data_IF_656417611695
#
_entry.id   IF_656417611695
#
_cell.length_a   1.000
_cell.length_b   1.000
_cell.length_c   1.000
_cell.angle_alpha   90.00
_cell.angle_beta   90.00
_cell.angle_gamma   90.00
#
_symmetry.space_group_name_H-M   'P 1'
#
loop_
_entity.id
_entity.type
_entity.pdbx_description
1 polymer ?
#
# COMPACT_ATOMS: atom_id res chain seq x y z
N UNK A 1 29.50 -83.28 15.13
CA UNK A 1 29.07 -82.92 13.61
C UNK A 1 27.84 -82.61 13.20
N UNK A 2 27.65 -81.04 13.32
CA UNK A 2 28.19 -80.09 12.84
C UNK A 2 28.17 -78.92 13.97
N UNK A 3 29.01 -78.11 13.78
CA UNK A 3 29.47 -76.65 13.59
C UNK A 3 28.60 -75.86 13.60
N UNK A 4 28.45 -74.33 14.26
CA UNK A 4 28.55 -73.25 14.75
C UNK A 4 27.78 -72.31 14.34
N UNK A 5 28.04 -70.57 14.43
CA UNK A 5 27.23 -69.97 15.22
C UNK A 5 26.68 -68.64 14.67
N UNK A 6 25.76 -68.03 15.40
CA UNK A 6 25.60 -66.28 15.26
C UNK A 6 25.22 -65.91 16.29
N UNK A 7 26.06 -65.34 17.15
CA UNK A 7 26.29 -63.52 17.15
C UNK A 7 25.21 -62.74 17.15
N UNK A 8 25.56 -62.51 18.64
CA UNK A 8 25.53 -60.94 19.23
C UNK A 8 23.82 -59.84 18.78
N UNK A 9 23.24 -60.26 19.67
CA UNK A 9 22.54 -58.85 20.46
C UNK A 9 22.99 -57.54 19.09
N UNK A 10 21.79 -56.90 18.75
CA UNK A 10 21.67 -55.59 18.43
C UNK A 10 20.78 -55.37 18.77
N UNK A 11 21.05 -53.67 19.88
CA UNK A 11 20.29 -53.27 20.49
C UNK A 11 19.00 -52.37 19.61
N UNK A 12 17.70 -52.79 19.95
CA UNK A 12 16.47 -52.17 19.72
C UNK A 12 16.60 -50.40 19.97
N UNK A 13 17.28 -49.44 19.70
CA UNK A 13 17.27 -47.82 19.83
C UNK A 13 16.23 -47.79 19.13
N UNK A 14 15.16 -46.83 20.13
CA UNK A 14 14.07 -45.37 19.85
C UNK A 14 13.89 -45.37 18.35
N UNK A 15 12.72 -45.61 17.87
CA UNK A 15 12.14 -44.71 17.39
C UNK A 15 11.16 -43.83 17.58
N UNK A 16 11.43 -42.85 18.37
CA UNK A 16 10.76 -41.68 18.77
C UNK A 16 10.86 -40.74 17.36
N UNK A 17 9.44 -40.89 17.02
CA UNK A 17 9.26 -40.05 15.66
C UNK A 17 8.91 -38.30 16.40
N UNK A 18 10.19 -37.84 16.54
CA UNK A 18 9.38 -36.12 16.53
C UNK A 18 8.55 -35.69 15.59
N UNK A 19 7.11 -35.56 16.52
CA UNK A 19 6.30 -34.49 15.73
C UNK A 19 7.16 -33.08 15.78
N UNK A 20 7.63 -32.76 14.99
CA UNK A 20 8.19 -31.36 14.41
C UNK A 20 7.22 -30.54 14.52
N UNK A 21 6.25 -29.48 14.90
CA UNK A 21 5.40 -28.72 14.60
C UNK A 21 5.84 -27.98 13.29
N UNK A 22 4.50 -28.18 12.39
CA UNK A 22 4.50 -27.85 11.16
C UNK A 22 4.30 -26.29 11.00
N UNK A 23 5.74 -25.15 11.51
CA UNK A 23 5.90 -24.13 11.76
C UNK A 23 5.04 -23.65 10.24
N UNK A 24 3.69 -22.80 10.12
CA UNK A 24 3.80 -22.26 8.92
C UNK A 24 4.08 -21.00 8.63
N UNK A 25 5.25 -21.17 7.69
CA UNK A 25 5.85 -20.49 7.23
C UNK A 25 5.29 -19.11 7.27
N UNK A 26 5.40 -18.07 6.83
CA UNK A 26 4.85 -16.68 6.94
C UNK A 26 4.77 -16.71 5.26
N UNK A 27 3.86 -16.67 4.34
CA UNK A 27 3.93 -16.00 3.23
C UNK A 27 5.08 -15.18 2.90
N UNK A 28 5.89 -15.38 2.02
CA UNK A 28 6.67 -14.42 1.34
C UNK A 28 6.32 -13.32 0.51
N UNK A 29 6.85 -12.37 1.05
CA UNK A 29 6.30 -10.71 0.36
C UNK A 29 5.29 -10.80 -0.67
N UNK A 30 5.80 -11.44 -1.71
CA UNK A 30 5.50 -11.70 -3.27
C UNK A 30 4.25 -12.43 -2.90
N UNK A 31 3.71 -13.79 -2.70
CA UNK A 31 2.53 -14.19 -2.05
C UNK A 31 1.75 -13.54 -1.28
N UNK A 32 2.24 -13.00 -0.32
CA UNK A 32 0.95 -12.04 0.26
C UNK A 32 0.46 -10.91 -0.51
N UNK A 33 1.52 -10.03 -1.38
CA UNK A 33 0.53 -9.11 -2.47
C UNK A 33 -0.13 -9.92 -3.12
N UNK A 34 0.28 -11.00 -4.06
CA UNK A 34 -0.48 -11.71 -4.55
C UNK A 34 -2.10 -12.15 -4.13
N UNK A 35 -1.95 -12.39 -3.02
CA UNK A 35 -3.03 -12.87 -2.16
C UNK A 35 -4.23 -11.48 -1.73
N UNK A 36 -3.30 -10.56 -1.74
CA UNK A 36 -4.45 -8.80 -1.19
C UNK A 36 -4.96 -8.94 -3.01
N UNK A 37 -3.90 -9.17 -4.11
CA UNK A 37 -4.47 -8.59 -5.37
C UNK A 37 -5.76 -9.59 -5.74
N UNK A 38 -5.86 -10.62 -5.34
CA UNK A 38 -6.76 -11.59 -6.35
C UNK A 38 -8.63 -10.94 -4.64
N UNK A 39 -7.85 -10.28 -3.74
CA UNK A 39 -9.24 -9.77 -2.72
C UNK A 39 -9.62 -7.98 -3.57
N UNK A 40 -8.74 -7.39 -3.72
CA UNK A 40 -8.66 -6.10 -4.14
C UNK A 40 -9.43 -6.15 -5.47
N UNK A 41 -10.68 -5.18 -5.46
CA UNK A 41 -11.61 -5.00 -7.16
C UNK A 41 -11.02 -4.37 -7.75
N UNK A 42 -10.45 -5.57 -8.96
CA UNK A 42 -10.01 -5.25 -10.34
C UNK A 42 -11.04 -3.99 -11.24
N UNK A 43 -10.83 -2.77 -11.20
CA UNK A 43 -11.65 -1.33 -11.94
C UNK A 43 -11.05 -0.41 -12.48
N UNK A 44 -11.29 -0.62 -13.82
CA UNK A 44 -10.39 1.00 -14.74
C UNK A 44 -10.56 1.85 -13.95
N UNK A 45 -12.01 1.95 -13.03
CA UNK A 45 -11.63 3.92 -12.18
C UNK A 45 -12.12 3.37 -10.75
N UNK A 46 -11.74 3.36 -9.81
CA UNK A 46 -12.53 4.12 -8.71
C UNK A 46 -12.37 5.26 -8.57
N UNK A 47 -13.65 5.65 -7.79
CA UNK A 47 -13.81 7.19 -7.39
C UNK A 47 -14.73 6.76 -5.95
N UNK A 48 -14.07 7.66 -5.26
CA UNK A 48 -14.78 7.97 -3.52
C UNK A 48 -14.68 9.15 -2.71
N UNK A 49 -14.95 9.50 -1.65
CA UNK A 49 -14.47 10.04 -1.08
C UNK A 49 -13.66 9.95 0.13
N UNK A 50 -12.30 10.83 0.90
CA UNK A 50 -11.74 10.68 1.78
C UNK A 50 -12.25 11.54 3.08
N UNK A 51 -11.73 11.28 3.97
CA UNK A 51 -11.30 12.40 5.21
C UNK A 51 -9.96 11.42 5.72
N UNK A 52 -9.32 12.79 5.58
CA UNK A 52 -7.45 12.64 6.08
C UNK A 52 -6.99 13.69 7.51
N UNK A 53 -6.52 12.97 8.04
CA UNK A 53 -6.04 13.67 9.67
C UNK A 53 -4.51 13.23 9.53
N UNK A 54 -3.87 14.54 9.68
CA UNK A 54 -2.38 15.21 9.22
C UNK A 54 -1.72 15.28 11.12
N UNK A 55 -1.37 14.83 11.58
CA UNK A 55 -0.73 15.07 12.66
C UNK A 55 0.90 15.53 12.54
N UNK A 56 0.82 17.22 12.68
CA UNK A 56 1.95 17.83 12.34
C UNK A 56 2.60 17.86 14.07
N UNK A 57 4.19 17.38 13.96
CA UNK A 57 4.81 17.47 15.11
C UNK A 57 5.03 19.17 15.30
N UNK A 58 4.57 19.33 16.80
CA UNK A 58 4.41 21.07 17.16
C UNK A 58 3.28 21.45 16.98
N UNK A 59 2.78 20.77 16.40
CA UNK A 59 0.72 21.57 16.21
C UNK A 59 0.24 20.35 17.36
N UNK A 60 -0.62 21.33 17.86
CA UNK A 60 -1.76 20.51 19.38
C UNK A 60 -2.94 19.87 18.63
N UNK A 61 -3.09 20.12 17.83
CA UNK A 61 -4.19 19.53 17.09
C UNK A 61 -3.94 18.66 15.78
N UNK A 62 -4.82 17.87 15.48
CA UNK A 62 -4.12 17.34 14.10
C UNK A 62 -5.14 18.38 12.81
N UNK A 63 -4.71 18.40 12.06
CA UNK A 63 -4.87 18.99 10.75
C UNK A 63 -6.12 17.77 10.09
N UNK A 64 -7.16 18.57 10.16
CA UNK A 64 -7.90 17.78 9.04
C UNK A 64 -8.49 18.37 7.88
N UNK A 65 -9.00 17.12 6.55
CA UNK A 65 -9.19 17.51 5.84
C UNK A 65 -10.20 16.39 4.52
N UNK A 66 -11.40 16.55 4.39
CA UNK A 66 -11.87 16.10 3.78
C UNK A 66 -12.29 16.27 1.92
N UNK A 67 -12.60 15.33 1.48
CA UNK A 67 -12.70 15.81 -0.48
C UNK A 67 -13.18 14.43 -0.78
N UNK A 68 -12.92 14.61 -2.20
CA UNK A 68 -13.16 13.19 -3.30
C UNK A 68 -11.84 12.80 -4.02
N UNK A 69 -12.03 11.70 -4.38
CA UNK A 69 -10.63 11.35 -5.39
C UNK A 69 -11.61 10.53 -6.28
N UNK A 70 -10.48 10.56 -7.47
CA UNK A 70 -10.63 9.73 -8.90
C UNK A 70 -9.36 9.06 -9.15
N UNK A 71 -9.11 7.73 -8.94
CA UNK A 71 -8.40 6.99 -9.39
C UNK A 71 -8.29 6.53 -10.86
N UNK A 72 -8.08 6.57 -12.09
CA UNK A 72 -8.35 6.03 -13.40
C UNK A 72 -6.67 5.39 -13.59
N UNK A 73 -6.88 3.93 -13.86
CA UNK A 73 -5.95 3.51 -14.61
C UNK A 73 -5.70 3.82 -16.00
N UNK A 74 -3.59 4.12 -16.07
CA UNK A 74 -3.37 4.74 -17.00
C UNK A 74 -3.25 6.30 -17.09
N UNK A 75 -4.12 6.96 -16.27
CA UNK A 75 -4.38 8.31 -16.28
C UNK A 75 -3.68 8.84 -14.69
N UNK A 76 -3.88 8.43 -14.08
CA UNK A 76 -3.35 9.08 -12.41
C UNK A 76 -4.77 9.41 -11.55
N UNK A 77 -3.70 9.84 -10.48
CA UNK A 77 -5.03 9.95 -9.44
C UNK A 77 -5.13 11.85 -9.23
N UNK A 78 -6.64 11.85 -9.31
CA UNK A 78 -7.31 13.57 -8.90
C UNK A 78 -7.30 13.30 -7.76
N UNK A 79 -7.07 14.09 -6.87
CA UNK A 79 -7.46 14.16 -4.96
C UNK A 79 -7.83 15.19 -5.11
N UNK A 80 -9.00 16.06 -4.77
CA UNK A 80 -9.98 17.00 -4.58
C UNK A 80 -10.37 17.13 -3.17
N UNK A 81 -9.27 18.16 -2.92
CA UNK A 81 -9.61 18.77 -0.91
C UNK A 81 -11.31 19.74 -1.12
N UNK A 82 -11.66 19.39 -0.62
CA UNK A 82 -13.09 20.31 -0.64
C UNK A 82 -12.83 21.20 0.83
N UNK A 83 -12.11 20.88 1.91
CA UNK A 83 -12.24 21.13 3.55
C UNK A 83 -10.86 20.83 3.66
N UNK A 84 -10.39 22.10 4.34
CA UNK A 84 -11.01 23.16 4.88
C UNK A 84 -10.65 24.50 3.93
N UNK A 85 -9.48 24.17 3.27
CA UNK A 85 -9.23 24.78 1.77
C UNK A 85 -9.81 23.79 0.48
N UNK A 86 -9.97 24.19 -0.35
CA UNK A 86 -10.68 24.21 -1.67
C UNK A 86 -9.00 23.97 -2.60
N UNK A 87 -8.63 22.54 -2.76
CA UNK A 87 -7.42 22.27 -3.89
C UNK A 87 -7.41 21.00 -4.50
N UNK A 88 -6.94 20.91 -5.47
CA UNK A 88 -6.91 19.70 -6.26
C UNK A 88 -5.22 19.17 -6.84
N UNK A 89 -4.82 17.85 -6.26
CA UNK A 89 -3.51 17.25 -6.21
C UNK A 89 -3.73 16.47 -7.31
N UNK A 90 -2.89 16.84 -8.64
CA UNK A 90 -3.10 15.49 -10.06
C UNK A 90 -1.76 14.83 -9.55
N UNK A 91 -1.97 13.52 -9.59
CA UNK A 91 -1.08 12.68 -9.51
C UNK A 91 -0.48 11.66 -10.77
N UNK A 92 0.77 11.59 -11.33
CA UNK A 92 0.52 11.14 -12.97
C UNK A 92 2.08 10.40 -12.29
N UNK A 93 2.41 9.17 -12.80
CA UNK A 93 3.59 8.44 -12.79
C UNK A 93 5.30 9.13 -12.53
N UNK A 94 5.25 10.48 -13.06
CA UNK A 94 6.10 11.01 -13.69
C UNK A 94 5.79 12.82 -12.97
N UNK A 95 4.49 13.25 -12.71
CA UNK A 95 4.67 14.73 -12.10
C UNK A 95 3.32 14.10 -11.11
N UNK A 96 3.44 15.35 -10.24
CA UNK A 96 2.71 16.06 -9.11
C UNK A 96 2.31 17.47 -9.32
N UNK A 97 1.00 17.95 -9.28
CA UNK A 97 0.18 19.08 -9.58
C UNK A 97 -0.75 19.33 -9.00
N UNK A 98 -0.21 20.83 -8.17
CA UNK A 98 -1.37 20.96 -7.07
C UNK A 98 -1.79 22.11 -7.51
N UNK A 99 -3.30 22.71 -7.57
CA UNK A 99 -4.07 23.44 -8.21
C UNK A 99 -4.67 24.24 -6.84
N UNK A 100 -5.21 25.63 -6.86
CA UNK A 100 -5.85 25.81 -6.16
C UNK A 100 -7.46 26.14 -6.35
N UNK A 101 -7.95 26.65 -5.65
CA UNK A 101 -9.50 26.85 -6.01
C UNK A 101 -9.52 27.44 -6.82
N UNK A 102 -8.92 28.35 -7.43
CA UNK A 102 -8.80 29.44 -8.66
C UNK A 102 -8.62 28.43 -9.87
N UNK A 103 -7.93 27.05 -9.55
CA UNK A 103 -7.58 26.62 -10.68
C UNK A 103 -5.92 26.65 -11.15
N UNK A 104 -5.22 27.42 -10.50
CA UNK A 104 -4.17 27.71 -11.07
C UNK A 104 -3.61 26.93 -10.52
N UNK A 105 -2.41 26.92 -11.08
CA UNK A 105 -1.37 25.68 -10.65
C UNK A 105 -0.47 26.68 -9.78
N UNK A 106 -0.46 25.92 -8.49
CA UNK A 106 0.20 26.75 -7.48
C UNK A 106 1.39 25.75 -7.19
N UNK A 107 1.39 24.93 -7.63
CA UNK A 107 3.29 24.24 -7.27
C UNK A 107 3.03 22.47 -9.07
N UNK A 108 4.38 22.45 -9.17
CA UNK A 108 4.42 21.54 -10.33
C UNK A 108 5.89 20.61 -9.95
N UNK A 109 5.57 19.46 -9.76
CA UNK A 109 6.98 18.61 -9.88
C UNK A 109 7.31 17.69 -10.41
N UNK A 110 8.32 17.36 -10.93
CA UNK A 110 8.66 16.55 -12.00
C UNK A 110 9.11 15.48 -11.51
N UNK A 111 9.15 13.91 -11.65
CA UNK A 111 9.83 13.13 -11.07
C UNK A 111 11.56 13.02 -11.72
N UNK A 112 11.53 13.58 -12.61
CA UNK A 112 13.41 13.77 -13.22
C UNK A 112 13.99 14.99 -12.46
N UNK A 113 13.17 15.33 -12.17
CA UNK A 113 13.71 16.99 -10.98
C UNK A 113 13.41 16.43 -9.66
N UNK A 114 12.56 15.61 -8.89
CA UNK A 114 12.95 15.07 -7.71
C UNK A 114 12.40 13.64 -8.03
N UNK A 115 13.45 12.65 -7.94
CA UNK A 115 13.57 10.89 -7.66
C UNK A 115 12.70 10.71 -6.81
N UNK A 116 12.70 11.20 -5.54
CA UNK A 116 11.58 10.48 -4.48
C UNK A 116 10.30 10.80 -5.22
N UNK A 117 9.60 11.52 -5.60
CA UNK A 117 8.45 11.72 -6.33
C UNK A 117 7.74 10.10 -6.96
N UNK A 118 8.78 10.15 -8.11
CA UNK A 118 8.54 8.96 -8.55
C UNK A 118 8.03 7.90 -7.87
N UNK A 119 8.87 7.15 -6.48
CA UNK A 119 8.85 6.24 -5.45
C UNK A 119 7.28 6.37 -4.76
N UNK A 120 7.71 7.96 -4.22
CA UNK A 120 5.43 8.03 -3.67
C UNK A 120 4.40 8.05 -4.52
N UNK A 121 5.12 8.77 -5.54
CA UNK A 121 3.58 8.40 -6.66
C UNK A 121 3.16 7.15 -7.01
N UNK A 122 4.66 6.28 -7.44
CA UNK A 122 3.97 4.54 -7.55
C UNK A 122 3.46 4.35 -6.45
N UNK A 123 4.29 4.35 -5.09
CA UNK A 123 3.42 4.26 -4.09
C UNK A 123 1.98 4.07 -4.06
N UNK A 124 1.56 5.40 -4.01
CA UNK A 124 0.27 5.75 -4.13
C UNK A 124 -0.61 5.25 -5.21
N UNK A 125 -0.01 5.12 -6.47
CA UNK A 125 -0.75 4.58 -7.48
C UNK A 125 -1.09 2.64 -6.83
N UNK A 126 0.23 2.15 -6.43
CA UNK A 126 -0.08 0.82 -6.16
C UNK A 126 -1.16 0.31 -5.37
N UNK A 127 -1.06 1.45 -4.21
CA UNK A 127 -1.82 1.19 -3.12
C UNK A 127 -3.72 1.36 -3.48
N UNK A 128 -3.78 2.36 -4.92
CA UNK A 128 -5.02 2.41 -4.95
C UNK A 128 -5.51 1.90 -6.66
N UNK A 129 -4.46 1.59 -7.09
CA UNK A 129 -4.82 0.70 -8.46
C UNK A 129 -5.03 -0.60 -8.62
N UNK A 130 -4.41 -1.26 -7.02
CA UNK A 130 -4.29 -2.64 -6.91
C UNK A 130 -2.78 -3.09 -7.71
N UNK A 131 -1.83 -2.58 -8.50
CA UNK A 131 -0.61 -2.70 -8.96
C UNK A 131 0.66 -3.08 -7.79
N UNK A 132 0.22 -4.31 -7.19
CA UNK A 132 0.47 -4.26 -5.81
C UNK A 132 2.21 -4.91 -6.07
N UNK A 133 2.62 -5.16 -6.94
CA UNK A 133 3.49 -5.67 -7.61
C UNK A 133 4.94 -4.86 -7.70
N UNK A 134 4.45 -4.25 -7.81
CA UNK A 134 5.95 -2.88 -7.61
C UNK A 134 6.77 -2.66 -6.36
N UNK A 135 5.67 -2.76 -5.31
CA UNK A 135 5.38 -2.48 -3.87
C UNK A 135 6.69 -3.29 -2.87
N UNK A 136 6.71 -4.91 -3.46
CA UNK A 136 8.08 -5.16 -3.33
C UNK A 136 9.24 -4.82 -3.90
N UNK A 137 9.35 -4.24 -4.73
CA UNK A 137 10.85 -3.91 -5.14
C UNK A 137 11.59 -2.97 -3.98
N UNK A 138 9.91 -1.58 -4.21
CA UNK A 138 10.80 -0.64 -3.14
C UNK A 138 10.56 -0.91 -0.99
N UNK A 139 10.17 -1.90 -0.95
CA UNK A 139 9.43 -1.67 0.28
C UNK A 139 9.53 -3.11 0.88
N UNK A 140 10.15 -3.50 2.35
CA UNK A 140 9.90 -4.96 3.10
C UNK A 140 8.14 -4.42 2.84
N UNK A 141 7.38 -5.60 2.67
CA UNK A 141 5.84 -6.07 2.87
C UNK A 141 6.08 -7.17 3.63
N UNK A 142 5.26 -6.62 5.08
CA UNK A 142 4.58 -8.01 5.91
C UNK A 142 3.27 -7.64 6.21
N UNK A 143 2.63 -8.19 6.78
CA UNK A 143 0.94 -8.30 6.63
C UNK A 143 0.64 -10.12 6.48
N UNK A 144 -1.18 -9.91 6.75
CA UNK A 144 -2.03 -10.94 6.39
C UNK A 144 -3.13 -10.81 6.06
N UNK A 145 -3.70 -11.93 5.36
CA UNK A 145 -5.28 -12.35 5.11
C UNK A 145 -5.71 -12.46 5.13
N UNK A 146 -7.21 -12.46 5.79
CA UNK A 146 -8.08 -13.04 6.42
C UNK A 146 -9.37 -13.22 5.86
N UNK A 147 -10.44 -14.09 6.62
CA UNK A 147 -11.83 -13.75 5.39
C UNK A 147 -12.42 -12.58 5.21
N UNK A 148 -12.21 -11.41 6.25
CA UNK A 148 -12.74 -9.98 6.56
C UNK A 148 -12.05 -8.95 6.19
N UNK A 149 -11.08 -9.11 5.23
CA UNK A 149 -10.00 -8.35 4.81
C UNK A 149 -8.59 -8.77 4.45
N UNK A 150 -7.60 -7.55 4.83
CA UNK A 150 -5.99 -7.73 4.74
C UNK A 150 -6.03 -6.47 5.36
N UNK A 151 -4.18 -6.55 5.72
CA UNK A 151 -3.91 -5.66 6.22
C UNK A 151 -2.13 -5.70 5.94
N UNK A 152 -1.67 -4.79 5.43
CA UNK A 152 -0.07 -4.73 4.83
C UNK A 152 0.47 -3.09 5.69
N UNK A 153 1.83 -3.95 5.96
CA UNK A 153 2.65 -3.22 6.24
C UNK A 153 3.97 -2.94 5.08
N UNK A 154 4.22 -1.48 4.78
CA UNK A 154 5.80 -1.43 4.19
C UNK A 154 6.63 -0.48 4.29
N UNK A 155 7.69 -1.44 4.82
CA UNK A 155 9.07 -0.40 5.52
C UNK A 155 9.72 -0.06 4.33
N UNK A 156 10.49 1.35 3.83
CA UNK A 156 11.16 1.26 2.85
C UNK A 156 12.15 0.41 2.50
N UNK A 157 12.91 0.08 1.99
CA UNK A 157 14.44 -0.61 1.62
C UNK A 157 15.09 0.40 1.13
N UNK A 158 14.95 1.64 0.24
CA UNK A 158 15.68 2.44 -0.25
C UNK A 158 16.03 3.10 1.16
N UNK A 159 17.57 3.82 1.40
CA UNK A 159 17.33 4.53 2.70
C UNK A 159 16.94 6.07 2.11
N UNK A 160 17.43 6.81 1.04
CA UNK A 160 16.41 8.06 0.42
C UNK A 160 15.44 8.34 0.61
N UNK A 161 14.44 7.09 0.37
CA UNK A 161 13.09 6.93 0.74
C UNK A 161 12.89 7.01 2.12
N UNK A 162 13.69 6.11 2.79
CA UNK A 162 13.45 6.12 4.70
C UNK A 162 14.02 7.65 5.56
N UNK A 163 14.23 8.60 4.29
CA UNK A 163 14.57 9.81 5.31
C UNK A 163 13.38 10.82 5.42
N UNK A 164 12.54 10.34 4.50
CA UNK A 164 11.12 10.82 4.33
C UNK A 164 9.97 10.17 4.93
N UNK A 165 10.04 8.83 4.74
CA UNK A 165 9.42 7.68 4.72
C UNK A 165 9.52 6.61 5.70
N UNK A 166 9.12 6.63 7.19
CA UNK A 166 9.33 5.42 8.18
C UNK A 166 8.37 3.87 7.49
N UNK A 167 7.44 4.57 7.50
CA UNK A 167 6.45 3.51 7.45
C UNK A 167 5.02 3.41 6.61
N UNK A 168 4.46 2.58 6.19
CA UNK A 168 2.76 2.83 5.84
C UNK A 168 2.06 1.33 5.94
N UNK A 169 0.52 1.66 6.51
CA UNK A 169 -0.37 0.89 7.26
C UNK A 169 -0.96 0.94 6.16
N UNK A 170 -1.19 -0.44 5.68
CA UNK A 170 -2.43 -0.49 4.72
C UNK A 170 -3.64 -1.17 5.74
N UNK A 171 -4.94 -1.12 5.10
CA UNK A 171 -6.23 -2.35 5.40
C UNK A 171 -7.45 -1.73 4.56
N UNK A 172 -8.05 -3.01 4.01
CA UNK A 172 -9.31 -3.00 3.30
C UNK A 172 -9.85 -4.03 3.41
N UNK A 173 -10.68 -4.40 2.32
CA UNK A 173 -11.26 -5.46 1.80
C UNK A 173 -11.25 -5.81 0.21
N UNK A 174 -12.42 -5.39 -0.45
CA UNK A 174 -12.45 -5.16 -1.70
C UNK A 174 -12.01 -3.59 -2.32
N UNK A 175 -11.85 -3.21 -1.75
CA UNK A 175 -11.05 -1.35 -1.56
C UNK A 175 -10.15 -1.22 0.00
N UNK A 176 -9.28 -0.09 -0.57
CA UNK A 176 -8.21 0.04 0.51
C UNK A 176 -9.44 1.13 1.06
N UNK A 177 -9.80 0.87 2.59
CA UNK A 177 -10.38 1.44 3.71
C UNK A 177 -9.18 2.61 4.38
N UNK A 178 -8.47 1.91 4.81
CA UNK A 178 -7.42 3.39 5.66
C UNK A 178 -6.04 2.97 5.32
N UNK A 179 -5.62 4.11 4.99
CA UNK A 179 -3.64 4.12 4.72
C UNK A 179 -3.22 5.34 6.00
N UNK A 180 -2.60 4.07 6.85
CA UNK A 180 -1.74 5.02 7.52
C UNK A 180 -0.69 6.13 7.01
N UNK A 181 0.49 6.62 7.36
CA UNK A 181 1.20 7.06 6.75
C UNK A 181 2.39 7.49 7.86
N UNK A 182 3.68 7.02 8.14
CA UNK A 182 4.50 7.46 9.22
C UNK A 182 5.56 8.15 8.38
N UNK A 183 5.82 9.42 8.50
CA UNK A 183 7.12 9.98 8.51
C UNK A 183 7.99 9.69 9.33
N UNK A 184 9.51 10.19 8.23
CA UNK A 184 10.40 9.99 9.41
C UNK A 184 10.59 11.07 9.74
N UNK A 185 10.34 12.31 10.05
CA UNK A 185 10.66 13.90 10.75
C UNK A 185 8.86 13.84 12.06
N UNK A 186 8.58 12.47 11.86
CA UNK A 186 7.53 12.58 13.38
C UNK A 186 6.09 13.06 12.79
N UNK A 187 5.66 13.59 11.74
CA UNK A 187 4.33 13.84 10.79
C UNK A 187 3.92 12.35 10.61
N UNK A 188 2.38 12.08 10.63
CA UNK A 188 2.04 10.88 10.56
C UNK A 188 0.43 11.44 10.29
N UNK A 189 0.05 11.08 9.27
CA UNK A 189 -0.98 10.63 8.15
C UNK A 189 -2.09 9.59 8.39
N UNK A 190 -3.23 9.76 8.89
CA UNK A 190 -4.59 8.69 8.96
C UNK A 190 -5.20 9.14 7.51
N UNK A 191 -5.53 8.39 6.33
CA UNK A 191 -6.93 8.08 5.69
C UNK A 191 -7.82 7.14 5.20
N UNK A 192 -8.78 7.74 5.73
CA UNK A 192 -10.03 7.00 5.31
C UNK A 192 -10.91 7.27 4.02
N UNK A 193 -10.61 5.89 3.57
CA UNK A 193 -11.88 5.98 1.94
C UNK A 193 -13.50 5.56 2.44
N UNK A 194 -14.24 6.61 2.31
CA UNK A 194 -15.41 6.49 2.01
C UNK A 194 -16.36 6.33 0.98
N UNK A 195 -16.71 5.28 0.78
CA UNK A 195 -18.57 4.97 -0.25
C UNK A 195 -17.23 4.83 -1.49
N UNK A 196 -16.50 3.75 -1.66
CA UNK A 196 -15.82 3.70 -3.11
C UNK A 196 -16.47 2.97 -3.91
N UNK A 197 -16.54 3.47 -5.35
CA UNK A 197 -17.42 2.85 -6.91
C UNK A 197 -16.15 2.34 -7.57
N UNK A 198 -16.38 1.40 -7.83
CA UNK A 198 -16.07 0.87 -9.34
C UNK A 198 -16.39 1.36 -9.90
N UNK A 199 -15.89 1.62 -11.25
CA UNK A 199 -16.49 1.91 -12.97
C UNK A 199 -15.55 1.74 -14.05
N UNK A 200 -16.44 1.26 -14.95
CA UNK A 200 -15.55 0.47 -15.81
C UNK A 200 -15.14 1.36 -17.02
N UNK A 201 -15.01 2.70 -16.69
CA UNK A 201 -14.97 4.25 -17.99
C UNK A 201 -14.78 4.94 -17.17
N UNK A 202 -13.46 5.91 -17.49
CA UNK A 202 -13.55 7.37 -16.83
C UNK A 202 -14.93 8.10 -17.32
N UNK A 203 -15.48 9.03 -16.99
CA UNK A 203 -16.38 9.85 -17.24
C UNK A 203 -15.88 10.81 -18.56
N UNK A 204 -16.52 11.00 -19.20
CA UNK A 204 -15.96 12.20 -20.12
C UNK A 204 -15.59 13.63 -19.25
N UNK A 205 -16.18 13.94 -18.89
CA UNK A 205 -16.54 15.09 -18.07
C UNK A 205 -15.29 15.29 -16.81
N UNK A 206 -14.92 13.89 -16.23
CA UNK A 206 -13.46 13.70 -15.66
C UNK A 206 -12.52 13.95 -15.78
N UNK A 207 -12.53 13.43 -17.36
CA UNK A 207 -10.89 13.40 -17.92
C UNK A 207 -10.15 14.78 -18.28
N UNK A 208 -10.86 16.03 -18.36
CA UNK A 208 -9.94 16.94 -18.30
C UNK A 208 -9.42 17.31 -16.91
N UNK A 209 -9.60 16.72 -15.59
CA UNK A 209 -8.91 17.15 -13.95
C UNK A 209 -7.81 16.10 -14.60
N UNK A 210 -7.18 15.91 -15.46
CA UNK A 210 -6.42 15.00 -15.22
C UNK A 210 -4.93 15.16 -16.26
N UNK A 211 -5.32 16.44 -16.51
CA UNK A 211 -4.72 17.52 -17.45
C UNK A 211 -3.91 18.94 -16.32
#
# INVERSE_FOLDING_TARGET
MKMVPWIRMFALALCALALLPAQAAEPGAQELLAQVRQRVQDAPVVRGEFEQLKTVKGFKQPLRSSGDFIVARGKGIVWHVLKPFESTLVVRPDSLQSRGSDGKLTTQMRAQDEPVLRTVNAMLFAVMSANLAELAQHFEVTGQVAAKGWSLRLVPRDPTLAQWLSAVDLQGSQFVQEVKLQEARGDASVIRILAPVAENALRPQDAAQFE
#
